data_IF_554841649073
#
_entry.id   IF_554841649073
#
_cell.length_a   1.000
_cell.length_b   1.000
_cell.length_c   1.000
_cell.angle_alpha   90.00
_cell.angle_beta   90.00
_cell.angle_gamma   90.00
#
_symmetry.space_group_name_H-M   'P 1'
#
loop_
_entity.id
_entity.type
_entity.pdbx_description
1 polymer ?
#
# COMPACT_ATOMS: atom_id res chain seq x y z
N UNK A 1 17.34 -5.41 -12.86
CA UNK A 1 16.49 -6.65 -13.96
C UNK A 1 15.77 -7.33 -12.52
N UNK A 2 15.80 -7.42 -11.19
CA UNK A 2 15.07 -7.92 -10.54
C UNK A 2 13.85 -7.50 -10.36
N UNK A 3 13.64 -6.09 -10.03
CA UNK A 3 12.29 -5.81 -9.75
C UNK A 3 11.13 -6.17 -10.94
N UNK A 4 11.52 -5.81 -12.24
CA UNK A 4 10.71 -5.98 -13.70
C UNK A 4 9.82 -7.68 -13.69
N UNK A 5 10.75 -8.69 -12.72
CA UNK A 5 10.20 -9.79 -12.90
C UNK A 5 8.74 -9.96 -11.60
N UNK A 6 8.84 -9.14 -11.12
CA UNK A 6 8.07 -9.37 -9.55
C UNK A 6 7.34 -8.47 -9.14
N UNK A 7 7.38 -7.47 -10.27
CA UNK A 7 6.27 -6.61 -9.99
C UNK A 7 5.61 -6.44 -10.99
N UNK A 8 4.32 -6.59 -10.53
CA UNK A 8 3.41 -6.26 -11.73
C UNK A 8 2.48 -4.72 -11.20
N UNK A 9 1.94 -4.06 -12.23
CA UNK A 9 1.26 -3.16 -11.75
C UNK A 9 -0.62 -3.57 -10.66
N UNK A 10 -0.24 -2.36 -10.01
CA UNK A 10 -1.03 -2.56 -8.50
C UNK A 10 -0.43 -3.39 -7.17
N UNK A 11 0.96 -4.04 -7.50
CA UNK A 11 1.52 -4.86 -6.48
C UNK A 11 2.18 -3.38 -5.94
N UNK A 12 1.92 -3.45 -4.12
CA UNK A 12 2.57 -2.58 -3.52
C UNK A 12 3.86 -3.33 -3.33
N UNK A 13 4.71 -1.91 -3.12
CA UNK A 13 6.39 -2.12 -2.61
C UNK A 13 6.23 -0.63 -1.85
N UNK A 14 7.60 -1.10 -1.35
CA UNK A 14 8.30 0.13 -0.43
C UNK A 14 9.59 0.02 -1.42
N UNK A 15 9.83 1.28 -1.59
CA UNK A 15 11.27 1.90 -2.10
C UNK A 15 11.86 3.07 -1.68
N UNK A 16 13.09 3.08 -1.63
CA UNK A 16 14.36 3.64 -0.73
C UNK A 16 15.07 4.05 -1.74
N UNK A 17 15.81 5.23 -1.56
CA UNK A 17 17.00 5.82 -2.70
C UNK A 17 16.65 7.18 -2.41
N UNK A 18 16.85 8.29 -3.61
CA UNK A 18 17.13 9.13 -3.80
C UNK A 18 16.43 9.66 -5.04
N UNK A 19 15.61 11.30 -4.76
CA UNK A 19 15.54 11.97 -6.04
C UNK A 19 15.90 12.87 -6.59
N UNK A 20 15.78 12.76 -8.50
CA UNK A 20 16.53 12.85 -9.37
C UNK A 20 15.34 13.80 -10.42
N UNK A 21 15.70 14.72 -10.23
CA UNK A 21 15.10 15.89 -11.72
C UNK A 21 16.00 16.53 -12.20
N UNK A 22 15.64 15.93 -13.87
CA UNK A 22 16.43 16.04 -15.27
C UNK A 22 15.65 16.95 -15.97
N UNK A 23 16.53 17.30 -16.94
CA UNK A 23 15.91 17.91 -17.91
C UNK A 23 16.63 17.34 -19.70
N UNK A 24 15.93 17.75 -20.70
CA UNK A 24 16.31 17.22 -22.15
C UNK A 24 15.57 17.99 -22.61
N UNK A 25 15.99 17.98 -24.33
CA UNK A 25 15.23 18.37 -25.14
C UNK A 25 14.20 17.31 -25.68
N UNK A 26 12.95 17.74 -26.00
CA UNK A 26 12.38 17.08 -26.70
C UNK A 26 12.58 16.70 -28.27
N UNK A 27 12.58 15.34 -28.71
CA UNK A 27 13.06 15.29 -30.13
C UNK A 27 12.39 15.87 -31.01
N UNK A 28 10.92 16.37 -31.08
CA UNK A 28 9.84 16.70 -31.82
C UNK A 28 9.97 18.09 -31.96
N UNK A 29 10.19 18.70 -30.35
CA UNK A 29 9.16 20.37 -30.85
C UNK A 29 10.51 21.23 -30.20
N UNK A 30 12.08 20.53 -29.69
CA UNK A 30 12.98 21.42 -29.21
C UNK A 30 12.22 21.56 -27.75
N UNK A 31 11.88 21.72 -27.24
CA UNK A 31 10.92 22.18 -25.83
C UNK A 31 11.98 21.44 -24.33
N UNK A 32 11.90 22.44 -23.76
CA UNK A 32 13.01 21.40 -22.82
C UNK A 32 12.00 20.83 -21.67
N UNK A 33 12.24 19.67 -21.48
CA UNK A 33 11.01 18.78 -20.75
C UNK A 33 12.25 18.72 -19.25
N UNK A 34 11.29 18.38 -18.66
CA UNK A 34 11.86 17.94 -17.23
C UNK A 34 10.81 16.59 -16.76
N UNK A 35 11.71 16.01 -15.81
CA UNK A 35 11.16 14.88 -15.71
C UNK A 35 11.68 14.38 -13.54
N UNK A 36 10.90 14.28 -12.57
CA UNK A 36 11.75 14.15 -11.48
C UNK A 36 11.45 12.45 -11.24
N UNK A 37 12.72 11.62 -11.22
CA UNK A 37 12.39 10.64 -10.56
C UNK A 37 13.22 9.65 -9.59
N UNK A 38 12.49 8.72 -9.00
CA UNK A 38 13.44 8.04 -7.61
C UNK A 38 14.69 7.10 -8.28
N UNK A 39 15.66 7.27 -7.88
CA UNK A 39 16.32 6.20 -8.15
C UNK A 39 17.03 5.75 -6.98
N UNK A 40 16.33 3.83 -7.53
CA UNK A 40 16.30 3.29 -6.17
C UNK A 40 17.66 2.48 -6.20
N UNK A 41 17.52 2.52 -4.65
CA UNK A 41 19.02 2.00 -3.47
C UNK A 41 18.43 1.16 -3.70
N UNK A 42 17.19 0.41 -2.37
CA UNK A 42 16.70 -0.75 -2.15
C UNK A 42 15.08 -0.29 -2.30
N UNK A 43 14.85 -1.59 -2.03
CA UNK A 43 13.23 -1.91 -2.12
C UNK A 43 12.75 -3.18 -1.17
N UNK A 44 11.60 -3.17 -0.74
CA UNK A 44 10.40 -4.51 -0.50
C UNK A 44 9.51 -4.44 -1.21
N UNK A 45 8.92 -6.01 -1.15
CA UNK A 45 7.35 -5.88 -1.42
C UNK A 45 6.91 -5.76 -0.09
N UNK A 46 5.43 -5.12 -0.58
CA UNK A 46 4.46 -5.27 -0.01
C UNK A 46 3.45 -6.63 0.49
N UNK A 47 2.58 -5.97 1.69
CA UNK A 47 2.00 -7.48 1.32
C UNK A 47 0.40 -7.40 0.46
N UNK A 48 0.98 -8.97 -0.45
CA UNK A 48 0.06 -9.02 -1.11
C UNK A 48 -1.88 -9.35 -0.57
N UNK A 49 -2.47 -8.19 -0.76
CA UNK A 49 -3.47 -7.83 0.10
C UNK A 49 -4.71 -9.09 -0.95
N UNK A 50 -4.67 -10.14 -0.11
CA UNK A 50 -5.74 -11.48 -0.92
C UNK A 50 -5.29 -12.03 -1.86
N UNK A 51 -4.75 -12.72 -1.73
CA UNK A 51 -4.72 -14.22 -2.18
C UNK A 51 -4.08 -15.47 -1.34
N UNK A 52 -4.59 -15.75 -0.41
CA UNK A 52 -4.03 -17.36 0.56
C UNK A 52 -4.78 -17.97 -0.53
N UNK A 53 -3.96 -18.41 -1.57
CA UNK A 53 -3.33 -19.79 -2.59
C UNK A 53 -2.75 -20.99 -1.95
N UNK A 54 -3.53 -21.34 -0.40
CA UNK A 54 -3.04 -22.67 0.43
C UNK A 54 -4.34 -23.23 0.29
N UNK A 55 -3.92 -23.73 -0.96
CA UNK A 55 -4.67 -25.45 -1.17
C UNK A 55 -4.09 -26.26 -0.25
N UNK A 56 -4.90 -26.51 0.78
CA UNK A 56 -5.20 -27.76 1.33
C UNK A 56 -6.00 -28.21 2.11
N UNK A 57 -6.77 -29.19 1.37
CA UNK A 57 -7.85 -30.13 1.95
C UNK A 57 -7.19 -30.45 3.69
N UNK A 58 -8.15 -30.00 4.92
CA UNK A 58 -8.38 -30.63 5.49
C UNK A 58 -10.27 -30.87 5.91
N UNK A 59 -10.29 -31.56 5.67
CA UNK A 59 -12.14 -31.74 5.77
C UNK A 59 -12.00 -32.46 7.48
N UNK A 60 -11.98 -31.62 8.26
CA UNK A 60 -12.39 -32.08 9.90
C UNK A 60 -13.77 -31.30 10.20
N UNK A 61 -15.00 -31.98 11.05
CA UNK A 61 -15.89 -31.95 11.89
C UNK A 61 -16.83 -30.97 11.69
N UNK A 62 -17.82 -30.25 10.95
CA UNK A 62 -19.12 -29.46 11.73
C UNK A 62 -19.11 -30.44 13.25
N UNK A 63 -18.63 -29.20 14.24
CA UNK A 63 -19.25 -29.04 15.60
C UNK A 63 -19.96 -27.26 15.42
N UNK A 64 -21.12 -27.34 15.69
CA UNK A 64 -22.37 -26.21 16.20
C UNK A 64 -22.15 -25.93 17.46
N UNK A 65 -21.16 -24.47 17.13
CA UNK A 65 -20.81 -23.75 18.48
C UNK A 65 -21.79 -22.26 17.80
N UNK A 66 -22.42 -21.99 19.17
CA UNK A 66 -24.02 -20.98 19.21
C UNK A 66 -23.15 -19.58 18.67
N UNK A 67 -23.77 -19.00 17.90
CA UNK A 67 -23.50 -17.59 17.68
C UNK A 67 -23.12 -16.44 18.76
N UNK A 68 -22.04 -15.93 18.53
CA UNK A 68 -21.71 -14.42 19.43
C UNK A 68 -22.73 -13.40 18.75
N UNK A 69 -23.60 -12.99 19.23
CA UNK A 69 -24.39 -11.71 19.29
C UNK A 69 -23.81 -10.48 18.96
N UNK A 70 -23.90 -10.04 18.20
CA UNK A 70 -24.03 -8.67 17.87
C UNK A 70 -23.83 -7.69 18.96
N UNK A 71 -23.19 -7.11 20.07
CA UNK A 71 -23.37 -5.84 20.44
C UNK A 71 -22.08 -5.42 20.92
N UNK A 72 -20.78 -5.14 19.92
CA UNK A 72 -20.00 -4.02 20.55
C UNK A 72 -20.52 -2.86 19.18
N UNK A 73 -21.02 -2.21 19.38
CA UNK A 73 -21.31 -0.62 18.98
C UNK A 73 -19.64 -0.14 18.98
N UNK A 74 -19.14 0.63 17.89
CA UNK A 74 -17.41 1.11 18.51
C UNK A 74 -18.30 2.37 19.25
N UNK A 75 -17.76 2.21 20.44
CA UNK A 75 -18.59 3.58 21.68
C UNK A 75 -17.08 4.65 21.28
N UNK A 76 -17.31 5.44 20.24
CA UNK A 76 -16.93 6.91 20.27
C UNK A 76 -16.73 7.29 21.61
N UNK A 77 -15.54 8.13 22.22
CA UNK A 77 -15.67 9.03 23.18
C UNK A 77 -16.58 10.05 22.66
N UNK A 78 -17.66 10.44 23.70
CA UNK A 78 -18.57 11.87 23.62
C UNK A 78 -17.61 12.72 23.49
N UNK A 79 -16.38 13.09 23.84
CA UNK A 79 -15.52 14.05 24.25
C UNK A 79 -15.33 14.65 22.59
N UNK A 80 -16.26 16.09 22.71
CA UNK A 80 -16.35 16.93 22.38
C UNK A 80 -14.85 17.75 21.72
N UNK A 81 -14.10 17.63 20.15
CA UNK A 81 -13.12 17.97 19.78
C UNK A 81 -12.82 19.47 19.90
N UNK A 82 -12.20 19.89 20.83
CA UNK A 82 -12.28 21.32 21.17
C UNK A 82 -11.26 21.74 20.40
N UNK A 83 -11.20 22.69 19.17
CA UNK A 83 -10.74 23.06 17.87
C UNK A 83 -9.26 24.27 18.13
N UNK A 84 -9.80 24.41 19.75
CA UNK A 84 -8.42 25.22 20.52
C UNK A 84 -7.10 24.54 20.54
N UNK A 85 -7.44 23.17 20.77
CA UNK A 85 -5.85 22.25 21.14
C UNK A 85 -5.48 21.44 19.93
N UNK A 86 -5.90 21.86 18.59
CA UNK A 86 -5.38 21.40 17.44
C UNK A 86 -4.04 22.10 17.32
N UNK A 87 -2.85 21.64 16.84
CA UNK A 87 -1.82 22.43 17.04
C UNK A 87 -1.90 22.99 15.66
N UNK A 88 -1.67 23.86 15.10
CA UNK A 88 -1.29 24.45 13.54
C UNK A 88 -0.18 23.54 12.90
#
# INVERSE_FOLDING_TARGET
EVIAQYVKKGRPIFVEGRIQTRSWEGKEDGKKQYRTEIIVENFQFGADGGAAHGGSSASRGAEEQPAPKDDEAIKYPDEEINPEDIPF
#
